data_IF_101667237052
#
_entry.id   IF_101667237052
#
_cell.length_a   1.000
_cell.length_b   1.000
_cell.length_c   1.000
_cell.angle_alpha   90.00
_cell.angle_beta   90.00
_cell.angle_gamma   90.00
#
_symmetry.space_group_name_H-M   'P 1'
#
loop_
_entity.id
_entity.type
_entity.pdbx_description
1 polymer ?
#
# COMPACT_ATOMS: atom_id res chain seq x y z
N UNK A 1 -23.54 -14.23 55.57
CA UNK A 1 -22.28 -14.85 55.23
C UNK A 1 -22.42 -15.52 53.34
N UNK A 2 -21.99 -14.78 52.62
CA UNK A 2 -21.54 -15.65 51.02
C UNK A 2 -20.53 -14.06 50.50
N UNK A 3 -19.51 -13.92 51.19
CA UNK A 3 -18.26 -13.28 50.55
C UNK A 3 -18.30 -13.36 48.69
N UNK A 4 -18.42 -12.83 48.19
CA UNK A 4 -18.11 -12.68 47.32
C UNK A 4 -17.15 -11.59 47.14
N UNK A 5 -15.67 -12.24 46.93
CA UNK A 5 -14.60 -11.74 46.53
C UNK A 5 -14.64 -10.19 45.44
N UNK A 6 -14.73 -9.17 45.70
CA UNK A 6 -13.90 -8.69 44.26
C UNK A 6 -12.90 -8.50 44.37
N UNK A 7 -12.72 -9.34 43.33
CA UNK A 7 -11.48 -9.16 42.41
C UNK A 7 -11.43 -8.06 41.60
N UNK A 8 -10.39 -6.91 42.01
CA UNK A 8 -9.93 -5.84 41.11
C UNK A 8 -9.86 -5.94 40.01
N UNK A 9 -10.67 -5.53 39.10
CA UNK A 9 -10.87 -5.08 38.28
C UNK A 9 -9.71 -4.21 37.73
N UNK A 10 -8.44 -4.26 37.22
CA UNK A 10 -7.26 -3.54 37.31
C UNK A 10 -7.30 -2.85 35.97
N UNK A 11 -6.99 -0.88 36.82
CA UNK A 11 -7.40 -0.06 36.17
C UNK A 11 -6.27 0.05 34.60
N UNK A 12 -7.11 -0.37 33.88
CA UNK A 12 -6.38 -0.15 32.57
C UNK A 12 -6.54 1.25 31.72
N UNK A 13 -7.16 2.09 32.39
CA UNK A 13 -7.50 3.06 31.26
C UNK A 13 -7.81 4.35 32.62
N UNK A 14 -6.17 4.75 32.08
CA UNK A 14 -5.72 6.24 32.47
C UNK A 14 -5.98 7.12 32.36
N UNK A 15 -7.34 7.25 32.69
CA UNK A 15 -8.52 8.19 32.58
C UNK A 15 -8.24 9.02 33.78
N UNK A 16 -7.63 10.32 33.91
CA UNK A 16 -7.68 11.22 34.89
C UNK A 16 -8.54 12.48 34.58
N UNK A 17 -9.40 13.31 35.52
CA UNK A 17 -10.15 14.33 35.09
C UNK A 17 -9.44 14.92 35.62
N UNK A 18 -8.45 16.26 35.15
CA UNK A 18 -7.61 17.47 35.51
C UNK A 18 -8.14 18.93 34.91
N UNK A 19 -7.49 19.74 35.62
CA UNK A 19 -7.90 21.31 35.35
C UNK A 19 -7.33 21.62 34.01
N UNK A 20 -8.11 22.34 33.00
CA UNK A 20 -7.86 22.46 31.88
C UNK A 20 -6.49 22.92 31.88
N UNK A 21 -6.00 23.97 33.20
CA UNK A 21 -4.46 24.48 33.02
C UNK A 21 -3.62 23.72 32.81
N UNK A 22 -3.88 22.36 33.41
CA UNK A 22 -2.70 20.96 34.15
C UNK A 22 -3.01 20.25 33.39
N UNK A 23 -3.74 20.57 32.15
CA UNK A 23 -4.38 19.00 30.50
C UNK A 23 -2.63 19.08 29.43
N UNK A 24 -2.30 20.56 29.66
CA UNK A 24 -1.44 21.18 28.65
C UNK A 24 -0.63 19.54 28.32
N UNK A 25 -0.04 19.00 26.74
CA UNK A 25 0.64 17.75 26.32
C UNK A 25 -0.37 16.52 27.04
N UNK A 26 -1.56 16.36 27.54
CA UNK A 26 -2.39 15.50 27.89
C UNK A 26 -3.71 15.22 26.86
N UNK A 27 -4.05 13.59 26.44
CA UNK A 27 -5.13 13.56 25.45
C UNK A 27 -6.29 13.59 25.75
N UNK A 28 -7.08 14.33 24.97
CA UNK A 28 -9.05 14.64 25.37
C UNK A 28 -9.30 12.95 24.94
N UNK A 29 -9.96 12.21 26.27
CA UNK A 29 -10.35 11.25 26.40
C UNK A 29 -11.97 11.41 25.12
N UNK A 30 -12.44 12.45 25.32
CA UNK A 30 -13.52 12.31 24.44
C UNK A 30 -13.93 13.43 23.79
N UNK A 31 -14.72 13.88 22.67
CA UNK A 31 -15.14 14.97 21.95
C UNK A 31 -15.83 16.43 22.80
N UNK A 32 -15.13 17.75 22.78
CA UNK A 32 -15.95 18.40 23.17
C UNK A 32 -16.48 19.42 21.61
N UNK A 33 -18.09 19.32 22.55
CA UNK A 33 -18.90 19.76 21.56
C UNK A 33 -18.89 21.41 22.02
N UNK A 34 -18.82 22.49 21.20
CA UNK A 34 -19.19 23.41 21.37
C UNK A 34 -20.70 24.14 20.79
N UNK A 35 -21.43 24.51 21.43
CA UNK A 35 -22.72 25.16 20.98
C UNK A 35 -23.16 26.83 21.47
N UNK A 36 -22.76 27.54 20.62
CA UNK A 36 -23.19 28.82 20.77
C UNK A 36 -24.96 29.10 20.27
N UNK A 37 -25.67 29.95 20.94
CA UNK A 37 -26.83 29.57 20.79
C UNK A 37 -26.70 30.93 18.98
N UNK A 38 -27.47 30.41 18.13
CA UNK A 38 -27.64 30.90 17.17
C UNK A 38 -26.67 30.81 16.07
N UNK A 39 -25.58 30.87 16.38
CA UNK A 39 -24.46 30.86 15.60
C UNK A 39 -23.82 29.46 15.15
N UNK A 40 -23.74 28.35 16.01
CA UNK A 40 -23.13 27.42 15.63
C UNK A 40 -23.01 26.19 16.02
N UNK A 41 -23.52 24.68 16.25
CA UNK A 41 -23.40 23.84 16.84
C UNK A 41 -22.54 22.88 16.52
N UNK A 42 -21.26 22.25 16.65
CA UNK A 42 -20.34 21.46 16.17
C UNK A 42 -19.34 20.61 16.84
N UNK A 43 -18.80 20.24 16.90
CA UNK A 43 -17.20 19.44 17.63
C UNK A 43 -16.23 20.98 17.72
N UNK A 44 -15.82 21.30 19.03
CA UNK A 44 -15.04 22.50 18.81
C UNK A 44 -13.95 21.80 19.30
N UNK A 45 -13.22 20.53 19.73
CA UNK A 45 -12.09 19.63 20.00
C UNK A 45 -12.66 17.96 19.91
N UNK A 46 -11.59 17.23 19.32
CA UNK A 46 -11.92 15.83 19.11
C UNK A 46 -11.03 15.15 19.91
N UNK A 47 -11.89 13.45 20.28
CA UNK A 47 -11.01 13.07 20.71
C UNK A 47 -10.02 12.62 20.52
N UNK A 48 -8.91 12.34 20.94
CA UNK A 48 -7.32 11.86 20.44
C UNK A 48 -6.70 13.69 20.48
N UNK A 49 -7.46 14.64 20.75
CA UNK A 49 -6.49 15.93 20.65
C UNK A 49 -5.55 15.95 21.71
N UNK A 50 -4.28 15.81 21.75
CA UNK A 50 -3.54 16.88 22.35
C UNK A 50 -3.79 18.27 22.71
N UNK A 51 -3.98 18.83 23.91
CA UNK A 51 -4.12 19.71 24.37
C UNK A 51 -3.58 20.80 24.42
N UNK A 52 -3.32 22.02 23.85
CA UNK A 52 -2.11 22.73 24.00
C UNK A 52 -2.18 23.77 24.42
N UNK A 53 -1.30 24.89 24.86
CA UNK A 53 -1.23 26.14 25.23
C UNK A 53 -2.01 26.85 25.00
N UNK A 54 -2.37 27.21 23.75
CA UNK A 54 -3.79 27.67 23.10
C UNK A 54 -5.24 26.96 23.34
N UNK A 55 -5.22 26.19 23.34
CA UNK A 55 -6.40 25.66 23.33
C UNK A 55 -7.41 26.15 24.82
N UNK A 56 -5.89 26.06 25.67
CA UNK A 56 -6.80 26.69 26.88
C UNK A 56 -7.83 27.83 27.42
N UNK A 57 -7.90 28.20 26.08
CA UNK A 57 -8.10 30.02 26.25
C UNK A 57 -9.62 29.43 25.61
N UNK A 58 -9.41 28.56 24.26
CA UNK A 58 -11.21 27.91 23.86
C UNK A 58 -12.30 27.50 24.89
N UNK A 59 -10.86 26.33 25.64
CA UNK A 59 -12.02 25.77 26.56
C UNK A 59 -12.24 25.98 27.33
N UNK A 60 -11.60 27.13 28.08
CA UNK A 60 -12.51 28.24 29.45
C UNK A 60 -13.48 28.55 28.40
N UNK A 61 -13.97 29.57 27.19
CA UNK A 61 -14.83 29.90 26.98
C UNK A 61 -16.22 28.61 26.55
N UNK A 62 -15.73 27.56 26.19
CA UNK A 62 -16.87 26.85 26.55
C UNK A 62 -17.08 26.00 27.89
N UNK A 63 -17.05 26.80 28.93
CA UNK A 63 -17.19 26.43 30.18
C UNK A 63 -16.75 25.69 30.80
N UNK A 64 -15.55 24.71 30.57
CA UNK A 64 -14.78 23.81 30.96
C UNK A 64 -13.77 23.84 31.71
N UNK A 65 -13.98 23.45 33.21
CA UNK A 65 -12.94 24.13 34.14
C UNK A 65 -12.06 22.70 34.48
N UNK A 66 -12.76 21.89 33.85
CA UNK A 66 -11.79 20.21 33.83
C UNK A 66 -12.21 19.39 32.84
N UNK A 67 -10.95 18.46 32.24
CA UNK A 67 -10.96 17.99 30.95
C UNK A 67 -10.53 16.20 31.72
N UNK A 68 -11.44 15.35 31.22
CA UNK A 68 -10.72 14.36 31.49
C UNK A 68 -10.31 13.46 29.78
N UNK A 69 -9.20 13.41 30.41
CA UNK A 69 -7.58 13.20 29.67
C UNK A 69 -6.87 11.97 30.43
N UNK A 70 -6.28 11.26 28.75
CA UNK A 70 -5.21 10.34 29.21
C UNK A 70 -3.78 11.07 29.37
N UNK A 71 -3.22 10.74 30.65
CA UNK A 71 -1.82 11.21 30.21
C UNK A 71 -0.92 9.75 29.46
N UNK A 72 -0.14 11.03 29.03
CA UNK A 72 0.85 9.98 27.87
C UNK A 72 2.27 10.36 28.83
N UNK A 73 2.83 9.01 29.26
CA UNK A 73 3.66 8.88 29.83
C UNK A 73 5.39 9.15 29.35
N UNK A 74 6.34 9.48 29.80
CA UNK A 74 7.30 9.33 28.69
C UNK A 74 7.83 8.02 28.29
N UNK A 75 7.20 6.72 28.63
CA UNK A 75 7.12 5.52 27.88
C UNK A 75 6.05 5.36 26.66
N UNK A 76 5.30 6.26 26.26
CA UNK A 76 4.27 6.52 25.46
C UNK A 76 4.18 7.08 24.55
N UNK A 77 3.33 6.96 23.78
CA UNK A 77 3.15 7.90 22.18
C UNK A 77 2.09 7.85 21.82
N UNK A 78 1.74 9.18 21.02
CA UNK A 78 0.29 9.46 20.60
C UNK A 78 0.28 8.37 18.95
N UNK A 79 -1.49 8.31 19.44
CA UNK A 79 -1.47 7.49 17.80
C UNK A 79 -1.04 7.90 16.49
N UNK A 80 -1.08 9.01 16.01
CA UNK A 80 -0.91 10.21 14.85
C UNK A 80 0.78 9.69 15.03
N UNK A 81 1.59 9.88 15.57
CA UNK A 81 2.89 9.90 16.00
C UNK A 81 3.58 8.44 15.82
N UNK A 82 3.07 7.55 16.24
CA UNK A 82 3.20 6.42 16.07
C UNK A 82 2.73 5.67 14.62
N UNK A 83 2.16 5.75 13.89
CA UNK A 83 1.51 5.59 12.97
C UNK A 83 2.18 6.14 11.87
N UNK A 84 2.61 7.41 11.91
CA UNK A 84 4.14 8.10 10.81
C UNK A 84 5.24 7.16 10.79
N UNK A 85 5.58 7.07 12.42
CA UNK A 85 6.48 5.98 12.86
C UNK A 85 6.38 4.39 12.32
N UNK A 86 5.45 4.33 12.12
CA UNK A 86 5.34 2.60 11.69
C UNK A 86 5.20 2.57 9.65
N UNK A 87 4.65 3.84 9.57
CA UNK A 87 4.39 4.07 7.65
C UNK A 87 5.99 4.48 7.56
N UNK A 88 6.74 5.50 7.85
CA UNK A 88 8.35 5.21 7.26
C UNK A 88 9.16 4.36 7.32
N UNK A 89 8.82 2.92 8.57
CA UNK A 89 9.34 2.09 8.26
C UNK A 89 9.54 0.93 7.35
N UNK A 90 8.01 1.07 7.38
CA UNK A 90 7.31 0.00 6.09
C UNK A 90 7.39 0.86 4.73
N UNK A 91 7.93 1.92 4.70
CA UNK A 91 8.11 2.37 2.85
C UNK A 91 9.11 2.00 2.71
N UNK A 92 9.39 1.59 1.23
CA UNK A 92 10.54 1.25 -0.01
C UNK A 92 10.69 2.05 -1.13
N UNK A 93 11.03 2.07 -1.56
CA UNK A 93 11.34 2.45 -2.87
C UNK A 93 10.15 2.51 -3.79
N UNK A 94 9.68 3.72 -4.39
CA UNK A 94 8.34 4.46 -5.39
C UNK A 94 7.44 4.09 -4.35
N UNK A 95 7.06 4.91 -3.54
CA UNK A 95 5.93 4.76 -2.25
C UNK A 95 6.32 5.87 -1.50
N UNK A 96 5.11 6.68 -1.00
CA UNK A 96 5.21 7.77 0.13
C UNK A 96 4.28 7.67 0.92
N UNK A 97 3.97 8.52 1.76
CA UNK A 97 3.04 8.90 2.46
C UNK A 97 2.15 9.77 1.50
N UNK A 98 0.63 9.26 1.88
CA UNK A 98 -0.58 9.83 1.24
C UNK A 98 -0.98 10.94 2.01
N UNK A 99 -0.39 11.40 2.83
CA UNK A 99 -1.11 12.78 3.73
C UNK A 99 -1.09 13.07 4.92
N UNK A 100 -1.48 13.24 5.67
CA UNK A 100 -1.24 13.18 7.41
C UNK A 100 -1.81 12.04 8.45
N UNK A 101 -1.10 11.86 9.40
CA UNK A 101 -2.19 10.98 10.03
C UNK A 101 -3.17 11.36 10.60
N UNK A 102 -4.23 10.37 10.26
CA UNK A 102 -5.64 10.65 11.27
C UNK A 102 -6.09 9.98 12.00
N UNK A 103 -6.98 10.00 13.01
CA UNK A 103 -7.47 8.84 14.19
C UNK A 103 -6.31 7.50 14.37
N UNK A 104 -5.18 7.95 14.30
CA UNK A 104 -3.94 6.74 14.19
C UNK A 104 -3.93 5.78 12.81
N UNK A 105 -4.62 6.42 11.84
CA UNK A 105 -4.61 5.78 10.63
C UNK A 105 -3.50 6.78 9.83
N UNK A 106 -3.02 6.20 8.82
CA UNK A 106 -1.74 6.68 8.00
C UNK A 106 -1.93 5.80 6.54
N UNK A 107 -1.63 6.75 5.21
CA UNK A 107 -2.14 5.62 3.94
C UNK A 107 -0.61 5.71 3.82
N UNK A 108 -0.19 5.08 2.37
CA UNK A 108 0.99 5.10 1.61
C UNK A 108 0.25 5.00 -0.13
N UNK A 109 0.83 5.41 -0.34
CA UNK A 109 0.54 5.65 -1.83
C UNK A 109 2.00 5.54 -2.69
N UNK A 110 1.58 5.15 -4.19
CA UNK A 110 2.25 4.88 -5.66
C UNK A 110 3.01 6.17 -5.64
N UNK A 111 4.68 6.32 -5.45
CA UNK A 111 5.36 7.70 -6.10
C UNK A 111 5.08 7.49 -7.59
N UNK A 112 5.13 5.83 -8.25
CA UNK A 112 5.14 6.03 -9.03
C UNK A 112 4.35 4.81 -9.73
N UNK A 113 4.24 4.79 -11.53
CA UNK A 113 3.50 3.91 -12.27
C UNK A 113 4.23 2.63 -11.81
N UNK A 114 3.46 1.54 -11.44
CA UNK A 114 5.00 0.29 -11.44
C UNK A 114 3.73 -1.08 -11.18
N UNK A 115 4.74 -1.87 -10.79
CA UNK A 115 4.38 -3.34 -10.23
C UNK A 115 5.01 -3.22 -8.66
N UNK A 116 3.43 -3.32 -7.98
CA UNK A 116 3.67 -3.63 -6.62
C UNK A 116 4.41 -4.69 -6.00
N UNK A 117 5.11 -4.68 -4.83
CA UNK A 117 5.68 -6.17 -4.35
C UNK A 117 5.67 -5.75 -3.01
N UNK A 118 5.67 -6.72 -2.17
CA UNK A 118 4.94 -7.14 -0.37
C UNK A 118 5.91 -8.19 -0.13
N UNK A 119 6.93 -7.74 1.05
CA UNK A 119 7.36 -8.33 1.40
C UNK A 119 6.71 -9.14 2.54
N UNK A 120 6.12 -10.35 2.09
CA UNK A 120 4.93 -10.69 3.15
C UNK A 120 5.32 -11.31 3.95
N UNK A 121 6.96 -11.95 4.69
CA UNK A 121 6.95 -12.46 5.98
C UNK A 121 7.29 -10.88 6.58
N UNK A 122 7.86 -9.88 6.44
CA UNK A 122 7.84 -9.01 7.10
C UNK A 122 7.05 -8.91 7.48
N UNK A 123 5.62 -8.24 6.35
CA UNK A 123 4.81 -7.83 7.02
C UNK A 123 3.98 -8.74 7.88
N UNK A 124 3.84 -10.19 7.71
CA UNK A 124 3.13 -11.03 8.52
C UNK A 124 3.31 -10.74 9.92
N UNK A 125 5.14 -10.79 9.99
CA UNK A 125 5.55 -10.40 11.84
C UNK A 125 5.15 -9.16 12.50
N UNK A 126 5.38 -8.33 11.24
CA UNK A 126 4.66 -7.00 11.98
C UNK A 126 3.36 -6.85 12.11
N UNK A 127 2.10 -7.83 11.37
CA UNK A 127 0.83 -7.74 12.30
C UNK A 127 1.13 -8.59 13.40
N UNK A 128 1.76 -9.45 13.69
CA UNK A 128 1.45 -10.38 15.10
C UNK A 128 1.92 -9.37 16.56
N UNK A 129 2.41 -8.21 15.99
CA UNK A 129 2.69 -7.53 16.96
C UNK A 129 1.19 -6.95 17.73
N UNK A 130 0.58 -6.87 18.98
CA UNK A 130 -0.28 -6.15 19.48
C UNK A 130 -0.44 -4.54 19.55
N UNK A 131 -1.25 -4.09 19.09
CA UNK A 131 -1.62 -2.77 18.77
C UNK A 131 -1.14 -1.73 17.56
N UNK A 132 -0.93 -2.78 16.23
CA UNK A 132 -0.40 -2.21 15.27
C UNK A 132 -0.62 -2.97 14.09
N UNK A 133 -1.21 -2.41 12.79
CA UNK A 133 -1.86 -2.95 11.99
C UNK A 133 -1.37 -2.56 10.81
N UNK A 134 -1.40 -3.25 9.34
CA UNK A 134 -0.68 -2.83 8.21
C UNK A 134 -1.68 -3.54 7.50
N UNK A 135 -2.32 -2.78 6.52
CA UNK A 135 -2.66 -3.44 5.37
C UNK A 135 -2.53 -3.21 4.09
N UNK A 136 -2.43 -3.67 2.94
CA UNK A 136 -2.05 -3.52 1.71
C UNK A 136 -3.09 -4.37 0.34
N UNK A 137 -2.86 -3.80 -0.64
CA UNK A 137 -2.98 -3.94 -1.98
C UNK A 137 -2.57 -5.32 -2.08
N UNK A 138 -2.72 -6.45 -2.76
CA UNK A 138 -2.37 -7.28 -3.06
C UNK A 138 -0.85 -7.57 -3.46
N UNK A 139 0.34 -8.25 -3.54
CA UNK A 139 1.49 -8.09 -4.27
C UNK A 139 1.20 -8.54 -5.59
N UNK A 140 1.98 -8.06 -6.14
CA UNK A 140 2.02 -8.14 -7.76
C UNK A 140 1.26 -7.48 -8.75
N UNK A 141 0.47 -6.63 -7.90
CA UNK A 141 -0.18 -5.47 -8.71
C UNK A 141 -0.30 -4.42 -8.98
N UNK A 142 -0.58 -4.15 -10.70
CA UNK A 142 -0.07 -3.11 -11.11
C UNK A 142 -0.81 -1.79 -10.64
N UNK A 143 0.07 -1.04 -10.78
CA UNK A 143 -0.51 0.61 -10.04
C UNK A 143 0.02 1.76 -10.10
N UNK A 144 -0.61 2.95 -10.29
CA UNK A 144 -0.62 4.06 -10.98
C UNK A 144 -0.28 5.16 -10.01
N UNK A 145 0.39 5.85 -9.99
CA UNK A 145 1.16 6.84 -9.36
C UNK A 145 -0.48 7.73 -8.49
N UNK A 146 0.09 7.32 -7.42
CA UNK A 146 -1.16 8.15 -6.41
C UNK A 146 -1.99 7.62 -5.63
N UNK A 147 -1.87 5.75 -6.66
CA UNK A 147 -3.01 5.06 -5.77
C UNK A 147 -2.64 4.59 -4.71
N UNK A 148 -3.66 4.43 -3.06
CA UNK A 148 -3.71 4.09 -2.42
C UNK A 148 -2.89 2.36 -2.41
N UNK A 149 -1.67 2.30 -1.93
CA UNK A 149 -1.12 0.79 -1.79
C UNK A 149 -1.37 0.01 -0.61
N UNK A 150 -1.29 0.99 0.62
CA UNK A 150 -1.03 0.30 2.12
C UNK A 150 -1.38 1.08 3.19
N UNK A 151 -2.31 0.88 3.97
CA UNK A 151 -2.63 1.45 5.32
C UNK A 151 -1.88 1.01 6.73
N UNK A 152 -1.06 1.98 7.34
CA UNK A 152 -1.14 1.86 8.96
C UNK A 152 -2.08 1.96 9.79
N UNK A 153 -2.28 1.76 10.92
CA UNK A 153 -2.77 2.41 11.94
C UNK A 153 -2.15 1.68 13.27
N UNK A 154 -2.04 2.22 14.34
CA UNK A 154 -2.00 2.17 15.51
C UNK A 154 -3.20 2.35 16.20
N UNK A 155 -3.92 0.88 16.87
CA UNK A 155 -4.88 0.80 17.42
C UNK A 155 -5.58 1.84 18.65
N UNK A 156 -4.88 1.54 19.88
CA UNK A 156 -4.89 2.47 21.04
C UNK A 156 -4.39 3.97 20.51
N UNK A 157 -5.51 4.59 21.15
CA UNK A 157 -4.81 6.11 21.29
C UNK A 157 -3.50 6.48 21.91
N UNK A 158 -3.05 6.13 22.58
CA UNK A 158 -1.88 5.97 23.64
C UNK A 158 -0.98 4.62 23.25
N UNK A 159 -0.20 4.59 22.68
CA UNK A 159 0.59 3.02 22.37
C UNK A 159 1.92 3.15 23.23
N UNK A 160 2.37 2.01 23.74
CA UNK A 160 3.88 2.19 24.04
C UNK A 160 5.03 2.05 23.51
N UNK A 161 6.17 3.13 23.30
CA UNK A 161 7.05 3.50 22.81
C UNK A 161 8.15 2.25 22.14
N UNK A 162 7.82 1.29 23.39
CA UNK A 162 8.95 -0.17 22.88
C UNK A 162 8.22 -0.78 22.27
N UNK A 163 6.68 -1.03 21.61
CA UNK A 163 6.00 -1.65 20.85
C UNK A 163 6.47 -1.40 19.62
N UNK A 164 6.08 0.10 19.37
CA UNK A 164 6.62 0.97 17.82
C UNK A 164 7.50 0.65 17.37
N UNK A 165 8.83 0.69 18.31
CA UNK A 165 10.25 0.40 18.20
C UNK A 165 10.64 -1.13 18.00
N UNK A 166 9.76 -1.91 18.39
CA UNK A 166 9.95 -3.40 17.94
C UNK A 166 9.11 -3.13 16.68
N UNK A 167 8.18 -3.05 16.11
CA UNK A 167 7.03 -3.10 15.01
C UNK A 167 8.31 -2.25 13.49
N UNK A 168 8.70 -1.23 14.05
CA UNK A 168 9.71 -0.17 13.42
C UNK A 168 10.94 -1.15 13.15
N UNK A 169 11.66 -1.57 14.11
CA UNK A 169 13.04 -2.77 13.86
C UNK A 169 12.73 -3.62 12.90
N UNK A 170 11.42 -4.73 13.31
CA UNK A 170 11.15 -5.71 11.96
C UNK A 170 10.71 -5.11 10.61
N UNK A 171 10.06 -3.95 10.86
CA UNK A 171 10.32 -3.22 9.16
C UNK A 171 11.39 -3.42 8.72
N UNK A 172 12.63 -2.57 9.35
CA UNK A 172 13.55 -2.24 8.89
C UNK A 172 14.72 -3.64 8.55
N UNK A 173 14.19 -4.83 8.92
CA UNK A 173 15.11 -5.98 8.13
C UNK A 173 14.77 -6.02 7.16
N UNK A 174 13.66 -5.34 6.38
CA UNK A 174 13.99 -5.58 4.96
C UNK A 174 14.16 -4.06 4.51
N UNK A 175 15.24 -3.87 3.63
CA UNK A 175 15.45 -2.72 2.54
C UNK A 175 13.72 -2.20 1.71
N UNK A 176 13.01 -2.38 2.62
CA UNK A 176 11.86 -1.55 1.73
C UNK A 176 10.34 -3.33 2.12
N UNK A 177 9.87 -2.82 3.07
CA UNK A 177 8.33 -3.77 2.54
C UNK A 177 7.38 -3.79 2.01
N UNK A 178 7.19 -2.30 1.37
CA UNK A 178 6.32 -2.45 0.44
C UNK A 178 7.13 -1.22 -0.92
N UNK A 179 7.24 -1.54 -1.93
CA UNK A 179 7.65 -1.30 -2.84
C UNK A 179 6.85 -0.94 -4.18
N UNK A 180 7.05 -0.35 -4.83
CA UNK A 180 6.54 0.03 -6.41
C UNK A 180 7.88 -0.31 -7.33
N UNK A 181 8.00 -1.13 -8.20
CA UNK A 181 9.01 -1.42 -9.03
C UNK A 181 8.79 -0.67 -10.37
N UNK A 182 9.38 -0.23 -10.69
CA UNK A 182 9.42 0.19 -12.22
C UNK A 182 8.96 -0.92 -13.47
N UNK A 183 7.89 -0.87 -14.08
CA UNK A 183 7.57 -1.68 -15.35
C UNK A 183 8.54 -1.48 -16.18
N UNK A 184 9.28 -1.86 -17.11
CA UNK A 184 9.84 -2.45 -17.75
C UNK A 184 9.02 -1.81 -19.40
N UNK A 185 9.06 -0.90 -20.12
CA UNK A 185 8.51 -0.72 -21.78
C UNK A 185 8.69 -2.14 -22.24
N UNK A 186 7.53 -3.06 -22.28
CA UNK A 186 8.23 -4.44 -22.90
C UNK A 186 8.37 -4.36 -24.85
N UNK A 187 9.08 -4.77 -25.25
CA UNK A 187 9.47 -4.66 -26.73
C UNK A 187 8.86 -6.01 -27.09
N UNK A 188 7.66 -6.11 -28.02
CA UNK A 188 6.92 -7.23 -28.26
C UNK A 188 7.53 -7.58 -29.58
N UNK A 189 7.50 -8.91 -29.68
CA UNK A 189 7.27 -9.33 -31.65
C UNK A 189 6.08 -10.27 -31.40
N UNK A 190 5.09 -10.01 -31.74
CA UNK A 190 4.28 -11.26 -32.58
C UNK A 190 4.41 -12.17 -33.77
N UNK A 191 4.20 -13.49 -33.30
CA UNK A 191 4.51 -14.01 -34.71
C UNK A 191 3.03 -14.54 -34.51
N UNK A 192 1.98 -14.76 -35.44
CA UNK A 192 0.91 -15.59 -35.43
C UNK A 192 1.37 -16.65 -36.80
N UNK A 193 0.68 -17.73 -36.04
CA UNK A 193 0.87 -19.45 -36.80
C UNK A 193 -0.84 -19.93 -37.40
N UNK A 194 -0.93 -20.18 -38.31
CA UNK A 194 -1.87 -20.71 -39.11
C UNK A 194 -2.01 -20.87 -39.95
N UNK A 195 -2.01 -21.79 -41.15
CA UNK A 195 -2.04 -21.83 -42.69
C UNK A 195 -3.32 -21.19 -42.96
N UNK A 196 -4.88 -21.45 -42.10
CA UNK A 196 -5.74 -20.31 -43.01
C UNK A 196 -5.43 -18.80 -42.62
N UNK A 197 -4.95 -18.10 -41.63
CA UNK A 197 -4.71 -16.85 -41.58
C UNK A 197 -3.60 -16.62 -42.28
N UNK A 198 -2.25 -17.80 -42.58
CA UNK A 198 -1.25 -16.99 -44.45
C UNK A 198 -2.22 -16.79 -45.18
N UNK A 199 -3.05 -17.90 -45.45
CA UNK A 199 -3.78 -18.15 -46.97
C UNK A 199 -4.28 -16.90 -46.78
N UNK A 200 -4.64 -15.94 -45.97
CA UNK A 200 -5.70 -15.03 -45.89
C UNK A 200 -7.52 -15.82 -45.78
N UNK A 201 -7.83 -16.62 -45.38
CA UNK A 201 -9.01 -17.71 -45.11
C UNK A 201 -9.59 -17.06 -43.85
N UNK A 202 -9.08 -16.50 -43.04
CA UNK A 202 -9.61 -15.87 -41.94
C UNK A 202 -9.04 -14.85 -41.37
N UNK A 203 -9.71 -13.70 -41.15
CA UNK A 203 -9.14 -12.53 -40.51
C UNK A 203 -8.16 -12.73 -38.76
N UNK A 204 -7.26 -12.12 -38.78
CA UNK A 204 -6.78 -12.52 -37.62
C UNK A 204 -7.52 -11.65 -36.72
N UNK A 205 -7.97 -12.22 -34.65
CA UNK A 205 -8.59 -11.34 -33.86
C UNK A 205 -7.71 -11.24 -32.61
N UNK A 206 -6.70 -11.92 -32.98
CA UNK A 206 -5.47 -11.72 -31.81
C UNK A 206 -4.43 -10.80 -32.06
N UNK A 207 -3.93 -9.86 -33.21
CA UNK A 207 -3.14 -8.86 -33.08
C UNK A 207 -3.88 -7.51 -32.58
N UNK A 208 -5.12 -7.13 -32.44
CA UNK A 208 -5.21 -6.10 -32.18
C UNK A 208 -5.68 -6.54 -30.37
N UNK A 209 -6.33 -7.37 -30.21
CA UNK A 209 -6.44 -7.64 -28.66
C UNK A 209 -4.88 -7.37 -27.78
N UNK A 210 -3.83 -8.23 -28.89
CA UNK A 210 -2.23 -8.49 -28.09
C UNK A 210 -2.13 -6.68 -27.98
N UNK A 211 -1.96 -5.76 -28.87
CA UNK A 211 -1.60 -4.85 -29.00
C UNK A 211 -2.04 -4.14 -28.23
N UNK A 212 -3.49 -3.80 -28.00
CA UNK A 212 -3.94 -3.14 -27.25
C UNK A 212 -3.88 -3.52 -25.56
N UNK A 213 -3.17 -4.82 -25.32
CA UNK A 213 -2.83 -5.36 -23.68
C UNK A 213 -1.35 -4.70 -23.64
N UNK A 214 -0.29 -4.56 -24.87
CA UNK A 214 0.94 -3.75 -24.78
C UNK A 214 0.66 -2.71 -24.51
N UNK A 215 0.03 -2.07 -25.02
CA UNK A 215 0.08 -0.17 -25.28
C UNK A 215 -0.76 -0.27 -23.44
N UNK A 216 -1.56 -0.63 -23.32
CA UNK A 216 -1.89 -0.72 -21.90
C UNK A 216 -0.99 -0.49 -20.57
N UNK A 217 0.22 -1.43 -21.16
CA UNK A 217 1.52 -1.02 -20.08
C UNK A 217 2.46 -0.53 -20.43
N UNK A 218 1.93 0.33 -21.57
CA UNK A 218 3.23 1.00 -22.70
C UNK A 218 4.40 0.60 -22.93
N UNK A 219 4.53 -0.62 -22.91
CA UNK A 219 4.84 -1.50 -24.23
C UNK A 219 5.08 -0.80 -26.10
N UNK A 220 5.61 -1.82 -26.35
CA UNK A 220 6.06 -1.26 -27.66
C UNK A 220 5.86 -2.90 -28.75
N UNK A 221 5.27 -2.69 -29.98
CA UNK A 221 5.35 -3.85 -30.80
C UNK A 221 6.33 -3.36 -31.95
N UNK A 222 7.26 -4.32 -31.57
CA UNK A 222 8.48 -4.86 -32.71
C UNK A 222 8.03 -4.86 -34.36
N UNK A 223 6.98 -5.90 -34.34
CA UNK A 223 6.78 -6.34 -35.38
C UNK A 223 5.35 -7.63 -35.19
N UNK A 224 4.36 -7.48 -36.27
CA UNK A 224 3.81 -8.65 -36.40
C UNK A 224 3.63 -9.53 -37.57
N UNK A 225 4.33 -10.32 -37.48
CA UNK A 225 4.07 -11.88 -38.42
C UNK A 225 3.18 -12.44 -38.63
N UNK A 226 3.17 -13.20 -39.54
CA UNK A 226 2.44 -14.04 -40.11
C UNK A 226 3.30 -15.40 -40.71
N UNK A 227 2.93 -16.63 -40.07
CA UNK A 227 3.73 -17.73 -40.52
C UNK A 227 2.57 -19.00 -40.61
N UNK A 228 2.64 -19.86 -41.91
CA UNK A 228 2.34 -21.21 -42.01
C UNK A 228 2.77 -21.74 -40.61
N UNK A 229 2.09 -22.82 -40.44
CA UNK A 229 2.66 -24.44 -39.72
C UNK A 229 3.32 -24.73 -39.71
N UNK A 230 4.43 -24.26 -40.45
CA UNK A 230 5.85 -25.15 -40.53
C UNK A 230 7.49 -24.31 -39.44
N UNK A 231 7.54 -25.21 -39.29
CA UNK A 231 8.99 -24.50 -38.11
C UNK A 231 9.96 -24.04 -38.58
N UNK A 232 9.94 -23.90 -39.91
CA UNK A 232 11.27 -23.38 -40.51
C UNK A 232 10.97 -21.74 -40.47
N UNK A 233 9.44 -21.65 -40.72
CA UNK A 233 9.08 -20.22 -41.68
C UNK A 233 8.78 -20.01 -40.09
N UNK A 234 8.46 -19.95 -38.99
CA UNK A 234 8.35 -19.98 -37.36
C UNK A 234 9.78 -19.27 -37.18
N UNK A 235 11.13 -19.98 -37.18
CA UNK A 235 11.75 -19.79 -36.57
C UNK A 235 12.82 -18.52 -37.47
N UNK A 236 12.58 -18.38 -38.45
CA UNK A 236 12.68 -17.68 -39.52
C UNK A 236 12.25 -16.19 -38.92
N UNK A 237 10.77 -16.18 -38.86
CA UNK A 237 10.04 -14.80 -38.23
C UNK A 237 10.55 -14.35 -36.80
N UNK A 238 10.49 -15.27 -35.47
CA UNK A 238 11.25 -14.78 -34.76
C UNK A 238 12.80 -14.53 -34.17
N UNK A 239 13.33 -14.95 -35.67
CA UNK A 239 15.13 -14.79 -35.58
C UNK A 239 15.10 -13.15 -35.99
N UNK A 240 14.04 -12.52 -37.20
CA UNK A 240 13.97 -11.34 -37.75
C UNK A 240 13.23 -10.23 -36.72
N UNK A 241 12.42 -10.89 -36.11
CA UNK A 241 12.14 -10.41 -34.54
C UNK A 241 12.96 -9.63 -33.56
N UNK A 242 14.31 -11.28 -33.20
CA UNK A 242 14.82 -11.05 -32.10
C UNK A 242 16.04 -10.12 -32.83
N UNK A 243 16.45 -9.76 -34.60
CA UNK A 243 16.85 -8.85 -34.76
C UNK A 243 16.71 -7.66 -34.79
N UNK A 244 15.53 -6.99 -35.06
CA UNK A 244 14.88 -6.07 -35.07
C UNK A 244 14.74 -5.23 -33.33
N UNK A 245 15.40 -5.98 -32.13
CA UNK A 245 15.44 -5.00 -31.13
C UNK A 245 13.96 -6.03 -30.40
N UNK A 246 13.59 -6.57 -30.40
CA UNK A 246 12.99 -7.29 -28.90
C UNK A 246 13.84 -7.71 -28.26
N UNK A 247 13.95 -7.18 -26.97
CA UNK A 247 14.35 -7.22 -25.78
C UNK A 247 14.96 -8.49 -25.12
N UNK A 248 15.57 -9.38 -25.41
CA UNK A 248 15.86 -10.99 -24.99
C UNK A 248 17.15 -11.01 -24.02
N UNK A 249 17.00 -10.48 -22.71
CA UNK A 249 18.36 -10.58 -21.99
C UNK A 249 17.96 -11.97 -21.66
N UNK A 250 18.78 -12.55 -21.74
CA UNK A 250 19.02 -13.98 -21.22
C UNK A 250 19.28 -14.10 -19.86
N UNK A 251 19.88 -12.82 -19.03
CA UNK A 251 20.58 -12.84 -17.91
C UNK A 251 19.48 -13.03 -16.51
N UNK A 252 18.18 -12.53 -16.97
CA UNK A 252 16.75 -12.48 -16.37
C UNK A 252 15.50 -12.34 -16.75
N UNK A 253 15.22 -13.39 -17.32
CA UNK A 253 13.99 -14.38 -17.51
C UNK A 253 13.02 -13.71 -18.10
N UNK A 254 12.66 -12.92 -18.93
CA UNK A 254 11.74 -12.63 -19.37
C UNK A 254 12.02 -12.23 -21.03
N UNK A 255 11.44 -13.02 -22.00
CA UNK A 255 12.08 -13.22 -23.44
C UNK A 255 10.22 -12.35 -24.05
N UNK A 256 10.12 -11.23 -24.24
CA UNK A 256 8.85 -10.57 -25.14
C UNK A 256 9.03 -11.02 -26.55
N UNK A 257 8.55 -12.72 -27.23
CA UNK A 257 8.00 -13.14 -27.90
C UNK A 257 6.82 -14.04 -27.65
N UNK A 258 5.89 -13.47 -28.24
CA UNK A 258 4.48 -14.12 -28.05
C UNK A 258 4.53 -14.73 -29.34
N UNK A 259 4.17 -16.46 -29.46
CA UNK A 259 4.15 -17.10 -30.12
C UNK A 259 2.19 -17.42 -30.00
N UNK A 260 1.39 -16.96 -30.94
CA UNK A 260 -0.02 -17.42 -31.02
C UNK A 260 -0.13 -17.99 -32.49
N UNK A 261 -0.86 -19.24 -32.05
CA UNK A 261 -1.54 -20.25 -33.15
C UNK A 261 -3.20 -19.80 -32.97
N UNK A 262 -3.85 -20.05 -34.39
CA UNK A 262 -5.06 -20.44 -34.76
C UNK A 262 -5.77 -20.74 -33.52
N UNK A 263 -5.27 -21.71 -32.68
CA UNK A 263 -5.94 -22.85 -31.63
C UNK A 263 -5.04 -22.25 -29.67
N UNK A 264 -4.76 -20.71 -29.89
CA UNK A 264 -4.86 -20.41 -28.82
C UNK A 264 -2.96 -20.07 -28.85
N UNK A 265 -2.51 -19.67 -27.21
CA UNK A 265 -0.85 -19.33 -27.33
C UNK A 265 -0.20 -20.15 -26.89
N UNK A 266 0.86 -20.55 -27.36
CA UNK A 266 1.83 -21.60 -27.57
C UNK A 266 3.59 -21.03 -26.39
N UNK A 267 3.83 -19.81 -26.57
CA UNK A 267 4.92 -19.54 -25.60
C UNK A 267 4.81 -18.21 -25.19
N UNK A 268 4.70 -18.19 -23.65
CA UNK A 268 4.84 -17.05 -22.93
C UNK A 268 6.17 -17.11 -22.11
N UNK A 269 7.40 -17.08 -23.22
CA UNK A 269 8.62 -16.57 -21.99
C UNK A 269 9.54 -17.54 -20.91
N UNK A 270 8.85 -18.04 -19.99
CA UNK A 270 8.85 -18.56 -18.81
C UNK A 270 9.10 -19.71 -17.90
N UNK A 271 9.37 -21.09 -19.50
CA UNK A 271 9.10 -22.29 -18.93
C UNK A 271 10.12 -22.85 -19.78
N UNK A 272 10.76 -24.10 -19.65
CA UNK A 272 12.00 -24.12 -20.64
C UNK A 272 11.02 -25.29 -21.41
N UNK A 273 11.35 -25.63 -22.36
CA UNK A 273 11.44 -27.12 -23.96
C UNK A 273 9.74 -27.26 -23.92
N UNK A 274 9.84 -27.15 -25.38
CA UNK A 274 9.38 -28.30 -26.23
C UNK A 274 10.66 -28.88 -26.95
#
# INVERSE_FOLDING_TARGET
>A
MCERQSEAVGDRTGLRTVRITDAVGMVLAHDVTEIRQDEFKGRAFKKGHIVRREDICHLRRLGKEHLFVLSIDDGEMHEDAASYALASALMGEGVVVGGEAKEGKITIVADRAGLLRINRDVLSRFNMLDDVICATVHSNTVVRKGQVVAGTRAIPLVVKRETIETAVNIAREAAGVIEVKEMRKPKVGIVITGNEIYQGWIKDAFAPIITKKIEEYNGEIVGIYYAPDDERFIEARLNELIEAGSTCSSQRGACPLILMTSRGLLYDGSARRI
#
